data_IF_930149119047
#
_entry.id   IF_930149119047
#
_cell.length_a   1.000
_cell.length_b   1.000
_cell.length_c   1.000
_cell.angle_alpha   90.00
_cell.angle_beta   90.00
_cell.angle_gamma   90.00
#
_symmetry.space_group_name_H-M   'P 1'
#
loop_
_entity.id
_entity.type
_entity.pdbx_description
1 polymer ?
#
# COMPACT_ATOMS: atom_id res chain seq x y z
N UNK A 1 10.29 26.04 -17.98
CA UNK A 1 10.42 25.59 -16.58
C UNK A 1 11.91 25.41 -15.85
N UNK A 2 11.91 25.61 -14.55
CA UNK A 2 13.26 25.22 -14.03
C UNK A 2 13.34 24.46 -13.27
N UNK A 3 13.44 23.25 -12.85
CA UNK A 3 13.51 22.49 -11.53
C UNK A 3 14.51 23.45 -9.94
N UNK A 4 13.48 23.09 -8.85
CA UNK A 4 14.70 23.74 -7.82
C UNK A 4 15.75 22.67 -7.69
N UNK A 5 17.01 23.21 -7.54
CA UNK A 5 17.94 22.56 -7.15
C UNK A 5 19.14 23.20 -6.40
N UNK A 6 18.45 24.02 -5.20
CA UNK A 6 19.22 24.95 -3.85
C UNK A 6 18.13 25.34 -3.33
N UNK A 7 18.57 24.76 -2.00
CA UNK A 7 17.98 25.12 -0.28
C UNK A 7 17.57 26.13 -0.65
N UNK A 8 17.93 27.44 -0.96
CA UNK A 8 17.38 28.73 -0.80
C UNK A 8 16.20 28.82 -1.48
N UNK A 9 16.11 28.04 -3.03
CA UNK A 9 15.10 28.27 -3.39
C UNK A 9 13.94 27.28 -3.38
N UNK A 10 14.13 26.08 -2.88
CA UNK A 10 13.51 25.30 -1.83
C UNK A 10 12.57 25.74 -0.92
N UNK A 11 13.45 26.09 0.12
CA UNK A 11 13.08 26.65 1.66
C UNK A 11 11.89 28.28 1.04
N UNK A 12 12.45 29.43 -0.24
CA UNK A 12 11.38 30.16 -0.35
C UNK A 12 9.93 29.47 -1.21
N UNK A 13 10.26 28.57 -1.70
CA UNK A 13 8.82 27.99 -2.21
C UNK A 13 8.29 26.99 -0.78
N UNK A 14 8.90 26.13 0.20
CA UNK A 14 7.74 26.36 1.21
C UNK A 14 7.20 27.10 2.20
N UNK A 15 8.00 28.71 2.18
CA UNK A 15 7.59 29.68 3.03
C UNK A 15 6.49 29.95 2.06
N UNK A 16 5.87 30.07 0.70
CA UNK A 16 5.20 30.55 0.44
C UNK A 16 3.83 29.66 0.27
N UNK A 17 4.01 28.45 0.47
CA UNK A 17 2.82 27.41 0.34
C UNK A 17 2.52 27.22 1.85
N UNK A 18 3.66 27.42 2.79
CA UNK A 18 2.93 27.28 4.41
C UNK A 18 1.84 27.77 5.14
N UNK A 19 1.11 28.84 4.61
CA UNK A 19 0.41 29.41 4.81
C UNK A 19 -1.35 28.84 3.97
N UNK A 20 -0.64 27.89 2.99
CA UNK A 20 -2.25 27.27 2.08
C UNK A 20 -2.88 26.10 3.09
N UNK A 21 -4.19 25.89 2.99
CA UNK A 21 -4.61 25.01 3.35
C UNK A 21 -4.85 23.74 2.86
N UNK A 22 -4.04 23.70 1.87
CA UNK A 22 -3.15 21.80 1.39
C UNK A 22 -2.45 22.46 0.39
N UNK A 23 -1.33 21.08 0.47
CA UNK A 23 -0.53 21.25 -0.77
C UNK A 23 -0.62 19.86 -1.63
N UNK A 24 -0.84 19.77 -2.50
CA UNK A 24 -0.34 18.76 -3.20
C UNK A 24 0.43 17.93 -3.81
N UNK A 25 0.98 16.63 -3.27
CA UNK A 25 2.22 16.19 -3.26
C UNK A 25 2.74 15.30 -4.42
N UNK A 26 3.07 14.63 -5.13
CA UNK A 26 3.91 13.45 -5.69
C UNK A 26 5.22 13.38 -6.40
N UNK A 27 5.64 11.92 -6.62
CA UNK A 27 6.68 11.70 -6.60
C UNK A 27 6.81 11.21 -7.66
N UNK A 28 8.37 11.14 -8.67
CA UNK A 28 8.77 9.96 -9.66
C UNK A 28 10.13 9.64 -8.72
N UNK A 29 10.22 8.13 -9.13
CA UNK A 29 11.73 7.62 -8.39
C UNK A 29 11.79 5.88 -9.28
N UNK A 30 12.76 5.53 -9.15
CA UNK A 30 12.95 4.42 -9.73
C UNK A 30 13.25 3.27 -8.71
N UNK A 31 12.65 1.71 -9.10
CA UNK A 31 12.51 0.88 -7.71
C UNK A 31 12.91 -0.55 -8.60
N UNK A 32 13.10 -0.58 -10.44
CA UNK A 32 12.76 -2.08 -11.01
C UNK A 32 14.45 -3.20 -10.50
N UNK A 33 15.46 -2.17 -10.18
CA UNK A 33 16.80 -2.98 -10.14
C UNK A 33 17.62 -2.62 -8.49
N UNK A 34 16.55 -1.98 -7.95
CA UNK A 34 17.17 -1.90 -6.43
C UNK A 34 16.24 -1.85 -5.28
N UNK A 35 16.75 -1.89 -4.25
CA UNK A 35 15.67 -2.56 -3.21
C UNK A 35 15.10 -1.06 -2.59
N UNK A 36 15.60 -0.30 -2.43
CA UNK A 36 15.13 1.32 -1.81
C UNK A 36 14.74 2.08 -3.19
N UNK A 37 13.66 2.55 -3.39
CA UNK A 37 13.31 4.05 -4.66
C UNK A 37 14.16 4.42 -3.68
N UNK A 38 14.61 4.94 -5.64
CA UNK A 38 15.81 5.93 -5.93
C UNK A 38 14.87 6.93 -6.31
N UNK A 39 14.66 8.24 -5.35
CA UNK A 39 13.23 9.34 -5.58
C UNK A 39 14.37 10.83 -6.44
N UNK A 40 13.78 10.31 -7.47
CA UNK A 40 14.56 10.97 -8.63
C UNK A 40 13.55 12.50 -8.80
N UNK A 41 12.38 12.83 -8.53
CA UNK A 41 11.47 14.45 -8.82
C UNK A 41 10.76 14.32 -7.49
N UNK A 42 10.27 15.30 -6.92
CA UNK A 42 9.02 15.84 -6.23
C UNK A 42 8.12 17.12 -6.87
N UNK A 43 7.15 16.92 -7.08
CA UNK A 43 6.30 17.55 -7.26
C UNK A 43 5.40 18.51 -5.99
N UNK A 44 5.27 19.53 -6.02
CA UNK A 44 4.80 20.04 -5.49
C UNK A 44 3.22 21.45 -5.53
N UNK A 45 2.23 21.45 -5.51
CA UNK A 45 1.46 22.61 -5.57
C UNK A 45 0.29 23.04 -4.54
N UNK A 46 0.28 24.09 -4.14
CA UNK A 46 -0.74 24.79 -3.91
C UNK A 46 -1.69 25.51 -4.64
N UNK A 47 -3.28 25.90 -4.23
CA UNK A 47 -3.81 26.71 -5.67
C UNK A 47 -3.05 27.59 -6.36
N UNK A 48 -2.14 27.97 -6.02
CA UNK A 48 -1.09 29.32 -6.28
C UNK A 48 -0.19 29.29 -6.75
N UNK A 49 0.47 27.98 -6.34
CA UNK A 49 1.99 27.73 -6.62
C UNK A 49 2.25 26.79 -6.69
N UNK A 50 3.08 25.84 -7.84
CA UNK A 50 3.52 25.15 -7.71
C UNK A 50 4.94 24.83 -8.09
N UNK A 51 6.01 23.76 -7.87
CA UNK A 51 7.40 23.85 -7.96
C UNK A 51 7.38 21.95 -8.37
N UNK A 52 8.37 22.10 -9.25
CA UNK A 52 9.40 20.79 -9.08
C UNK A 52 10.41 20.72 -8.55
N UNK A 53 10.76 19.86 -7.64
CA UNK A 53 12.05 19.78 -6.72
C UNK A 53 12.98 18.62 -7.53
N UNK A 54 14.22 18.78 -7.22
CA UNK A 54 15.03 17.82 -7.69
C UNK A 54 16.23 17.53 -6.87
N UNK A 55 15.34 16.51 -5.84
CA UNK A 55 16.47 15.86 -4.90
C UNK A 55 17.54 15.41 -5.22
N UNK A 56 17.95 14.96 -6.50
CA UNK A 56 19.52 14.60 -7.07
C UNK A 56 20.26 15.69 -7.20
N UNK A 57 19.70 17.35 -7.26
CA UNK A 57 20.82 18.29 -7.05
C UNK A 57 22.07 18.09 -6.14
N UNK A 58 23.33 18.38 -6.60
CA UNK A 58 24.26 18.63 -5.28
C UNK A 58 24.15 19.49 -4.52
N UNK A 59 24.09 19.30 -3.14
CA UNK A 59 23.99 20.21 -1.94
C UNK A 59 22.80 20.53 -1.55
N UNK A 60 21.76 20.08 -2.75
CA UNK A 60 20.32 20.24 -2.22
C UNK A 60 19.74 19.80 -0.57
N UNK A 61 19.58 20.85 0.44
CA UNK A 61 18.98 19.79 1.47
C UNK A 61 17.25 19.93 1.49
N UNK A 62 17.01 18.52 1.46
CA UNK A 62 15.41 18.59 1.55
C UNK A 62 14.98 19.03 2.53
N UNK A 63 15.54 19.13 4.09
CA UNK A 63 14.78 19.41 4.98
C UNK A 63 13.38 20.79 5.22
N UNK A 64 13.74 21.31 4.87
CA UNK A 64 12.68 22.87 4.24
C UNK A 64 11.07 22.24 3.57
N UNK A 65 11.53 21.29 2.81
CA UNK A 65 9.96 19.92 2.59
C UNK A 65 9.94 19.71 3.10
N UNK A 66 10.41 18.61 4.28
CA UNK A 66 10.28 17.64 4.78
C UNK A 66 9.71 18.17 5.90
N UNK A 67 9.76 19.41 6.70
CA UNK A 67 9.26 20.06 7.85
C UNK A 67 7.74 20.71 6.85
N UNK A 68 7.77 21.07 5.70
CA UNK A 68 6.51 21.16 5.44
C UNK A 68 5.34 20.04 5.25
N UNK A 69 6.02 19.26 4.98
CA UNK A 69 5.24 17.34 5.33
C UNK A 69 4.79 17.10 6.60
N UNK A 70 5.35 17.07 7.52
CA UNK A 70 5.16 17.62 8.63
C UNK A 70 4.18 18.27 9.66
N UNK A 71 4.27 19.41 9.02
CA UNK A 71 3.01 20.28 9.70
C UNK A 71 2.00 19.98 9.07
N UNK A 72 1.40 19.92 10.46
CA UNK A 72 -0.06 19.32 11.26
C UNK A 72 -1.23 20.78 10.42
N UNK A 73 -0.57 21.65 10.21
CA UNK A 73 -2.20 22.69 9.84
C UNK A 73 -2.15 23.17 8.44
N UNK A 74 -1.17 22.03 7.73
CA UNK A 74 -1.48 21.82 6.38
C UNK A 74 -2.12 20.61 5.67
N UNK A 75 -2.80 20.44 4.98
CA UNK A 75 -3.18 18.61 4.05
C UNK A 75 -2.62 18.57 3.22
N UNK A 76 -1.29 17.25 3.30
CA UNK A 76 -1.01 17.04 2.29
C UNK A 76 -1.92 15.51 1.14
N UNK A 77 -2.17 16.26 0.26
CA UNK A 77 -3.14 15.83 -0.77
C UNK A 77 -2.09 15.11 -2.16
N UNK A 78 -2.35 13.71 -1.72
CA UNK A 78 -1.90 12.89 -2.76
C UNK A 78 -2.81 11.76 -3.41
N UNK A 79 -2.28 10.94 -4.71
CA UNK A 79 -3.37 10.42 -5.40
C UNK A 79 -2.75 8.51 -5.55
N UNK A 80 -3.22 8.03 -4.53
CA UNK A 80 -2.58 6.71 -4.32
C UNK A 80 -1.06 6.28 -4.07
N UNK A 81 -1.20 7.19 -2.55
CA UNK A 81 0.15 7.83 -2.04
C UNK A 81 1.06 6.53 -1.33
N UNK A 82 1.29 5.52 -1.16
CA UNK A 82 1.26 4.21 -0.27
C UNK A 82 3.04 4.65 -0.73
N UNK A 83 3.29 4.39 -1.83
CA UNK A 83 4.76 4.28 -2.49
C UNK A 83 5.49 6.15 -2.12
N UNK A 84 4.79 6.76 -2.52
CA UNK A 84 5.22 8.74 -2.05
C UNK A 84 5.79 8.50 -0.61
N UNK A 85 4.62 8.09 0.12
CA UNK A 85 4.65 8.19 1.76
C UNK A 85 5.85 7.47 2.33
N UNK A 86 6.10 6.20 1.45
CA UNK A 86 7.25 4.97 1.81
C UNK A 86 8.50 5.83 1.91
N UNK A 87 8.84 6.43 0.57
CA UNK A 87 9.82 7.50 0.42
C UNK A 87 10.27 8.61 1.35
N UNK A 88 8.96 9.16 2.10
CA UNK A 88 9.44 10.10 2.44
C UNK A 88 9.34 9.65 4.65
N UNK A 89 8.77 8.56 4.87
CA UNK A 89 9.36 8.02 5.68
C UNK A 89 10.32 7.79 6.21
N UNK A 90 11.10 7.11 4.89
CA UNK A 90 12.39 6.58 5.09
C UNK A 90 13.47 7.96 4.96
N UNK A 91 12.94 9.50 4.49
CA UNK A 91 13.56 10.50 4.72
C UNK A 91 13.17 11.06 5.93
N UNK A 92 12.69 10.63 6.78
CA UNK A 92 12.30 11.31 8.33
C UNK A 92 11.10 12.05 8.33
N UNK A 93 10.24 12.25 7.36
CA UNK A 93 9.08 12.84 7.78
C UNK A 93 7.52 11.83 6.97
N UNK A 94 6.87 11.46 7.95
CA UNK A 94 5.44 11.39 7.91
C UNK A 94 4.70 12.12 7.95
N UNK A 95 4.33 12.00 6.52
CA UNK A 95 2.88 13.26 5.80
C UNK A 95 1.81 13.53 7.07
N UNK A 96 1.50 14.33 7.86
CA UNK A 96 0.00 14.37 8.53
C UNK A 96 -0.01 15.58 8.49
N UNK A 97 -1.54 16.25 8.49
CA UNK A 97 -3.04 15.26 7.79
C UNK A 97 -2.09 15.03 6.27
N UNK A 98 -2.85 14.14 6.04
CA UNK A 98 -3.33 13.52 4.53
C UNK A 98 -4.71 13.21 4.02
N UNK A 99 -4.52 13.62 2.82
CA UNK A 99 -5.88 12.90 1.66
C UNK A 99 -5.53 12.16 0.57
N UNK A 100 -5.55 11.32 0.46
CA UNK A 100 -5.14 10.26 -0.96
C UNK A 100 -6.99 10.21 -1.37
N UNK A 101 -6.38 11.20 -2.53
CA UNK A 101 -7.72 11.22 -3.61
C UNK A 101 -8.34 9.94 -4.61
N UNK A 102 -7.54 9.06 -4.39
CA UNK A 102 -7.72 7.33 -4.61
C UNK A 102 -8.53 6.41 -3.85
N UNK A 103 -8.39 7.27 -2.64
CA UNK A 103 -9.22 6.15 -1.58
C UNK A 103 -10.79 7.29 -1.13
N UNK A 104 -10.76 8.08 -1.67
CA UNK A 104 -11.67 9.52 -1.54
C UNK A 104 -12.96 8.68 -2.62
N UNK A 105 -12.00 8.47 -3.94
CA UNK A 105 -12.58 8.58 -4.95
C UNK A 105 -13.37 7.20 -5.30
N UNK A 106 -13.04 6.26 -4.32
CA UNK A 106 -13.76 4.72 -3.60
C UNK A 106 -15.18 5.26 -2.88
N UNK A 107 -15.11 6.11 -2.65
CA UNK A 107 -16.20 6.97 -1.47
C UNK A 107 -17.10 7.71 -2.36
N UNK A 108 -16.68 8.39 -3.37
CA UNK A 108 -17.28 8.95 -4.41
C UNK A 108 -17.94 8.36 -5.68
N UNK A 109 -17.60 6.93 -5.55
CA UNK A 109 -18.22 6.05 -6.59
C UNK A 109 -17.56 6.00 -7.92
N UNK A 110 -16.13 6.31 -7.91
CA UNK A 110 -15.57 6.39 -9.07
C UNK A 110 -14.63 4.62 -9.35
N UNK A 111 -15.07 3.61 -8.61
CA UNK A 111 -14.52 2.58 -8.75
C UNK A 111 -13.66 2.24 -7.70
N UNK A 112 -12.79 0.99 -7.44
CA UNK A 112 -11.88 0.72 -6.12
C UNK A 112 -10.43 0.92 -6.12
N UNK A 113 -10.35 1.19 -8.22
CA UNK A 113 -8.73 1.23 -8.34
C UNK A 113 -8.73 2.66 -9.28
N UNK A 114 -9.51 3.43 -9.35
CA UNK A 114 -9.42 4.78 -10.21
C UNK A 114 -8.18 5.56 -10.63
N UNK A 115 -7.49 5.48 -11.66
CA UNK A 115 -6.51 5.75 -12.23
C UNK A 115 -6.68 7.83 -11.90
N UNK A 116 -5.41 8.08 -12.02
CA UNK A 116 -5.28 9.68 -11.90
C UNK A 116 -6.01 10.08 -13.11
N UNK A 117 -5.44 10.01 -14.27
CA UNK A 117 -6.23 10.47 -15.26
C UNK A 117 -7.43 10.42 -15.44
N UNK A 118 -8.08 9.30 -15.65
CA UNK A 118 -9.62 9.07 -14.81
C UNK A 118 -10.25 9.46 -14.45
N UNK A 119 -9.77 9.87 -13.21
CA UNK A 119 -9.93 10.88 -12.36
C UNK A 119 -10.35 12.30 -12.41
N UNK A 120 -9.63 12.71 -13.14
CA UNK A 120 -8.90 14.02 -13.26
C UNK A 120 -9.92 14.05 -15.05
N UNK A 121 -10.26 13.42 -16.01
CA UNK A 121 -11.06 13.55 -16.83
C UNK A 121 -12.13 13.90 -16.29
N UNK A 122 -13.08 12.66 -15.42
CA UNK A 122 -14.35 12.63 -15.02
C UNK A 122 -14.83 13.44 -14.76
N UNK A 123 -13.81 14.44 -13.25
CA UNK A 123 -13.90 15.51 -12.33
C UNK A 123 -13.76 17.48 -13.18
N UNK A 124 -12.61 17.04 -14.09
CA UNK A 124 -12.21 18.09 -14.42
C UNK A 124 -12.54 18.70 -15.93
N UNK A 125 -12.66 17.80 -16.43
CA UNK A 125 -12.51 17.32 -18.17
C UNK A 125 -11.77 17.71 -18.96
N UNK A 126 -10.43 17.07 -17.95
CA UNK A 126 -9.10 17.47 -18.63
C UNK A 126 -8.50 16.31 -19.25
N UNK A 127 -7.96 15.86 -20.25
CA UNK A 127 -6.88 14.73 -20.38
C UNK A 127 -6.17 14.94 -20.11
N UNK A 128 -5.34 13.91 -19.45
CA UNK A 128 -3.82 13.93 -19.35
C UNK A 128 -2.97 12.84 -20.00
N UNK A 129 -1.94 13.83 -20.14
CA UNK A 129 -0.83 13.00 -21.41
C UNK A 129 -0.01 12.20 -20.33
N UNK A 130 -0.52 10.64 -20.91
CA UNK A 130 0.70 9.58 -20.55
C UNK A 130 2.28 9.21 -20.89
N UNK A 131 2.45 10.28 -21.58
CA UNK A 131 3.50 10.04 -22.61
C UNK A 131 4.80 9.47 -21.54
N UNK A 132 5.08 10.58 -20.30
CA UNK A 132 5.73 10.53 -19.52
C UNK A 132 6.20 9.87 -18.58
N UNK A 133 5.22 8.85 -18.15
CA UNK A 133 4.98 8.00 -17.03
C UNK A 133 5.73 7.03 -17.12
N UNK A 134 5.93 6.62 -17.93
CA UNK A 134 7.27 5.43 -17.89
C UNK A 134 8.25 5.38 -18.67
N UNK A 135 9.71 6.57 -17.85
CA UNK A 135 10.69 7.12 -18.69
C UNK A 135 11.50 6.98 -17.58
N UNK A 136 12.78 7.22 -17.99
CA UNK A 136 14.06 7.72 -16.64
C UNK A 136 14.01 8.76 -16.08
N UNK A 137 13.44 8.99 -15.50
CA UNK A 137 13.51 9.82 -14.55
C UNK A 137 14.60 10.38 -13.37
N UNK A 138 15.69 9.40 -13.50
CA UNK A 138 17.30 9.26 -13.01
C UNK A 138 17.63 10.09 -13.73
N UNK A 139 17.67 10.54 -15.42
CA UNK A 139 18.18 10.78 -16.05
C UNK A 139 18.55 12.53 -16.04
N UNK A 140 19.56 13.48 -16.26
CA UNK A 140 19.61 14.34 -16.23
C UNK A 140 20.24 15.01 -16.96
N UNK A 141 19.66 16.42 -18.25
CA UNK A 141 18.98 17.23 -17.49
C UNK A 141 17.39 16.70 -17.87
N UNK A 142 16.04 17.13 -17.47
CA UNK A 142 14.54 16.54 -17.96
C UNK A 142 14.61 16.79 -19.02
N UNK A 143 13.87 16.15 -20.20
CA UNK A 143 12.92 16.53 -20.71
C UNK A 143 12.12 17.60 -20.18
N UNK A 144 11.42 18.62 -21.35
CA UNK A 144 10.16 19.65 -20.85
C UNK A 144 9.00 18.54 -21.23
N UNK A 145 9.03 17.42 -21.81
CA UNK A 145 7.64 17.17 -21.71
C UNK A 145 7.47 16.36 -20.22
N UNK A 146 8.76 16.18 -19.96
CA UNK A 146 8.64 15.36 -18.71
C UNK A 146 8.24 16.41 -17.26
N UNK A 147 9.24 17.53 -17.43
CA UNK A 147 8.32 18.44 -16.55
C UNK A 147 7.46 19.06 -16.45
N UNK A 148 6.59 19.22 -18.02
CA UNK A 148 4.93 19.23 -18.06
C UNK A 148 4.32 18.21 -17.14
N UNK A 149 4.51 17.28 -17.52
CA UNK A 149 3.53 15.65 -17.45
C UNK A 149 4.21 15.56 -15.74
N UNK A 150 4.88 16.29 -14.78
CA UNK A 150 5.14 16.20 -13.95
C UNK A 150 4.39 17.12 -12.60
N UNK A 151 4.31 18.59 -13.53
CA UNK A 151 3.72 19.99 -12.53
C UNK A 151 2.21 19.63 -13.48
N UNK A 152 1.74 18.84 -14.15
CA UNK A 152 0.46 18.47 -14.17
C UNK A 152 -0.08 17.46 -13.32
N UNK A 153 0.41 17.00 -12.33
CA UNK A 153 -0.17 15.78 -11.58
C UNK A 153 -0.06 16.46 -10.50
N UNK A 154 0.27 17.26 -10.24
CA UNK A 154 0.00 17.84 -8.95
C UNK A 154 -0.57 19.32 -9.28
N UNK A 155 -0.52 19.68 -10.01
CA UNK A 155 -1.44 21.03 -10.30
C UNK A 155 -2.87 20.81 -11.27
N UNK A 156 -3.21 19.67 -11.63
CA UNK A 156 -4.66 19.25 -11.73
C UNK A 156 -5.03 18.71 -10.37
N UNK A 157 -4.14 18.07 -9.61
CA UNK A 157 -4.79 17.18 -7.69
C UNK A 157 -5.09 18.61 -7.38
N UNK A 158 -3.89 19.65 -7.43
CA UNK A 158 -4.97 21.09 -6.50
C UNK A 158 -6.36 21.19 -7.00
N UNK A 159 -6.41 21.66 -8.45
CA UNK A 159 -7.71 21.67 -9.12
C UNK A 159 -9.25 20.70 -8.69
N UNK A 160 -8.40 19.22 -8.34
CA UNK A 160 -9.35 18.62 -8.16
C UNK A 160 -10.11 18.03 -6.46
N UNK A 161 -8.66 18.48 -5.90
CA UNK A 161 -8.96 18.07 -4.21
C UNK A 161 -10.05 18.78 -3.51
N UNK A 162 -10.72 20.14 -3.88
CA UNK A 162 -11.59 20.86 -3.30
C UNK A 162 -12.71 20.41 -4.05
N UNK A 163 -13.41 19.73 -5.28
CA UNK A 163 -13.92 19.58 -5.69
C UNK A 163 -14.49 17.94 -5.06
N UNK A 164 -13.62 17.07 -5.21
CA UNK A 164 -14.46 15.69 -4.48
C UNK A 164 -13.95 15.96 -3.47
N UNK A 165 -13.41 16.42 -2.41
CA UNK A 165 -14.09 17.01 -0.79
C UNK A 165 -15.18 17.60 -0.33
N UNK A 166 -15.61 18.57 -1.12
CA UNK A 166 -16.78 19.04 -1.36
C UNK A 166 -17.65 18.31 -1.83
N UNK A 167 -17.49 17.66 -2.72
CA UNK A 167 -18.68 16.45 -2.66
C UNK A 167 -18.92 15.26 -1.72
N UNK A 168 -18.03 14.86 -1.46
CA UNK A 168 -17.67 13.93 -0.21
C UNK A 168 -18.50 14.51 1.11
N UNK A 169 -18.22 15.87 1.23
CA UNK A 169 -19.04 16.45 2.04
C UNK A 169 -20.48 16.63 2.51
N UNK A 170 -20.62 17.02 1.03
CA UNK A 170 -22.44 16.78 0.34
C UNK A 170 -23.05 15.91 0.92
N UNK A 171 -22.31 14.41 0.40
CA UNK A 171 -22.78 13.18 0.14
C UNK A 171 -22.65 12.42 2.04
N UNK A 172 -22.15 13.65 2.73
CA UNK A 172 -21.97 13.02 3.98
C UNK A 172 -20.94 11.86 4.42
N UNK A 173 -19.84 12.17 3.80
CA UNK A 173 -19.27 10.59 3.44
C UNK A 173 -17.18 11.29 3.78
N UNK A 174 -16.86 12.28 4.29
CA UNK A 174 -16.28 12.84 4.22
C UNK A 174 -15.13 12.22 5.66
N UNK A 175 -16.11 12.10 6.23
CA UNK A 175 -15.68 10.84 7.76
C UNK A 175 -15.38 9.15 7.52
N UNK A 176 -15.84 9.43 6.50
CA UNK A 176 -15.50 7.49 6.27
C UNK A 176 -14.04 7.47 5.83
N UNK A 177 -13.88 8.46 4.53
CA UNK A 177 -12.83 8.89 4.21
C UNK A 177 -11.86 9.26 4.75
N UNK A 178 -12.01 10.09 5.83
CA UNK A 178 -10.60 10.84 6.79
C UNK A 178 -10.22 9.28 7.78
N UNK A 179 -11.28 8.45 8.06
CA UNK A 179 -11.23 7.10 8.91
C UNK A 179 -9.78 6.49 7.82
N UNK A 180 -10.53 6.49 6.65
CA UNK A 180 -9.20 5.35 5.89
C UNK A 180 -7.77 5.81 6.41
N UNK A 181 -7.72 7.56 6.11
CA UNK A 181 -6.33 8.41 6.23
C UNK A 181 -5.44 7.64 7.41
N UNK A 182 -5.92 7.37 8.65
CA UNK A 182 -5.26 7.14 9.48
C UNK A 182 -4.61 5.34 9.38
N UNK A 183 -5.11 4.62 8.67
CA UNK A 183 -4.44 3.70 8.24
C UNK A 183 -3.37 3.95 7.25
N UNK A 184 -3.73 4.93 6.69
CA UNK A 184 -1.87 5.37 5.61
C UNK A 184 -0.97 6.18 6.61
N UNK A 185 -1.24 6.81 7.66
CA UNK A 185 -0.93 7.59 8.67
C UNK A 185 0.32 6.58 9.34
N UNK A 186 -0.07 5.62 9.26
CA UNK A 186 0.48 4.64 10.04
C UNK A 186 1.96 4.25 9.97
N UNK A 187 2.98 4.36 11.62
CA UNK A 187 4.51 4.20 10.68
C UNK A 187 4.32 2.45 10.60
N UNK A 188 3.80 1.57 11.03
CA UNK A 188 3.70 -0.25 10.62
C UNK A 188 3.73 -0.20 9.12
N UNK A 189 2.81 0.73 8.42
CA UNK A 189 2.14 0.23 7.26
C UNK A 189 3.84 0.25 6.20
N UNK A 190 4.61 1.05 6.89
CA UNK A 190 6.26 1.59 6.40
C UNK A 190 6.90 0.58 6.62
N UNK A 191 7.02 -0.14 8.26
CA UNK A 191 7.65 -1.06 8.72
C UNK A 191 8.72 -1.87 7.53
N UNK A 192 10.05 -1.39 7.65
CA UNK A 192 11.40 -2.45 6.74
C UNK A 192 12.38 -2.93 7.56
N UNK A 193 11.87 -2.95 8.80
CA UNK A 193 13.08 -3.78 9.63
C UNK A 193 12.71 -5.30 9.20
N UNK A 194 13.86 -5.94 9.09
CA UNK A 194 14.28 -7.48 8.71
C UNK A 194 13.85 -8.45 9.72
N UNK A 195 13.37 -8.21 10.57
CA UNK A 195 12.73 -9.16 11.91
C UNK A 195 11.75 -9.10 11.93
N UNK A 196 10.59 -8.34 10.90
CA UNK A 196 9.64 -8.28 10.50
C UNK A 196 9.11 -9.01 9.10
N UNK A 197 10.02 -9.34 8.31
CA UNK A 197 9.86 -9.72 7.04
C UNK A 197 9.09 -11.06 6.94
N UNK A 198 9.58 -11.75 7.81
CA UNK A 198 8.60 -13.23 7.70
C UNK A 198 6.74 -13.03 7.84
N UNK A 199 6.70 -12.26 8.26
CA UNK A 199 5.52 -11.88 8.69
C UNK A 199 4.27 -11.87 7.52
N UNK A 200 4.82 -11.09 6.50
CA UNK A 200 4.10 -10.96 4.84
C UNK A 200 4.56 -11.91 3.60
N UNK A 201 4.95 -13.48 4.74
CA UNK A 201 5.34 -14.28 3.46
C UNK A 201 4.54 -15.35 4.23
N UNK A 202 2.96 -15.66 4.87
CA UNK A 202 2.50 -16.36 5.13
C UNK A 202 3.15 -17.31 5.67
N UNK A 203 3.76 -18.44 6.67
CA UNK A 203 4.26 -19.56 6.73
C UNK A 203 3.15 -21.04 6.18
N UNK A 204 3.74 -22.10 5.41
CA UNK A 204 2.92 -23.30 5.27
C UNK A 204 2.75 -24.17 6.22
N UNK A 205 3.42 -24.28 7.25
CA UNK A 205 3.65 -25.33 8.45
C UNK A 205 4.27 -24.42 9.64
N UNK A 206 4.13 -24.93 10.92
CA UNK A 206 4.16 -24.73 11.96
C UNK A 206 4.85 -25.40 12.88
N UNK A 207 5.40 -26.44 12.23
CA UNK A 207 6.60 -26.75 13.43
C UNK A 207 7.63 -25.78 13.68
N UNK A 208 8.01 -25.96 15.18
CA UNK A 208 9.65 -24.91 15.38
C UNK A 208 10.56 -24.93 14.47
N UNK A 209 10.82 -25.97 14.07
CA UNK A 209 12.00 -26.38 13.28
C UNK A 209 12.21 -25.92 11.90
N UNK A 210 10.73 -25.63 11.17
CA UNK A 210 10.42 -25.13 10.22
C UNK A 210 9.97 -23.33 10.26
N UNK A 211 9.19 -23.17 11.15
CA UNK A 211 9.39 -21.69 11.66
C UNK A 211 10.50 -20.68 12.08
N UNK A 212 11.41 -21.77 12.42
CA UNK A 212 13.48 -21.19 13.14
C UNK A 212 13.63 -20.75 11.55
N UNK A 213 13.77 -21.77 10.59
CA UNK A 213 14.27 -21.58 9.49
C UNK A 213 13.87 -20.87 8.65
N UNK A 214 12.21 -20.57 8.81
CA UNK A 214 11.77 -19.75 7.70
C UNK A 214 11.65 -18.22 8.32
N UNK A 215 11.70 -17.77 9.13
CA UNK A 215 12.08 -16.68 9.91
C UNK A 215 13.67 -16.40 9.83
N UNK A 216 14.39 -17.16 9.86
CA UNK A 216 16.11 -16.82 9.89
C UNK A 216 16.17 -16.89 8.50
N UNK A 217 15.58 -17.36 7.37
CA UNK A 217 15.92 -17.02 6.15
C UNK A 217 14.92 -16.11 5.32
N UNK A 218 14.16 -15.57 5.66
CA UNK A 218 13.26 -14.44 5.52
C UNK A 218 14.17 -13.54 6.28
N UNK A 219 14.64 -13.32 7.25
CA UNK A 219 14.99 -12.34 7.92
C UNK A 219 16.77 -11.98 7.40
N UNK A 220 17.51 -12.76 7.28
CA UNK A 220 18.62 -13.23 5.90
C UNK A 220 17.93 -12.12 4.65
N UNK A 221 17.75 -12.74 4.02
CA UNK A 221 17.34 -12.15 2.63
C UNK A 221 17.12 -10.97 2.91
N UNK A 222 16.01 -10.38 3.85
CA UNK A 222 15.76 -8.98 4.06
C UNK A 222 17.13 -7.96 3.94
N UNK A 223 17.83 -8.80 5.05
CA UNK A 223 18.96 -7.62 5.16
C UNK A 223 19.91 -7.47 4.23
N UNK A 224 19.88 -9.12 3.39
CA UNK A 224 21.27 -8.99 2.44
C UNK A 224 20.66 -8.05 1.10
N UNK A 225 19.12 -7.88 1.03
CA UNK A 225 18.42 -7.42 -0.25
C UNK A 225 18.89 -5.73 0.37
N UNK A 226 18.77 -5.54 1.45
CA UNK A 226 18.63 -3.60 1.81
C UNK A 226 20.76 -3.17 1.55
N UNK A 227 21.16 -4.03 2.29
CA UNK A 227 22.91 -3.71 2.47
C UNK A 227 23.28 -3.46 0.54
N UNK A 228 22.52 -4.67 0.30
CA UNK A 228 23.24 -4.71 -1.28
C UNK A 228 22.68 -3.90 -2.21
N UNK A 229 21.39 -2.87 -1.83
CA UNK A 229 20.34 -2.26 -2.66
C UNK A 229 19.60 -3.33 -3.50
N UNK A 230 18.99 -4.48 -3.46
CA UNK A 230 19.27 -5.20 -4.35
C UNK A 230 17.24 -5.32 -4.17
N UNK A 231 16.42 -5.92 -5.35
CA UNK A 231 15.44 -6.75 -5.28
C UNK A 231 15.31 -7.73 -4.55
N UNK A 232 14.23 -8.11 -3.63
CA UNK A 232 14.59 -9.19 -2.75
C UNK A 232 14.36 -10.46 -3.59
N UNK A 233 13.58 -10.60 -4.36
CA UNK A 233 13.96 -11.66 -5.95
C UNK A 233 15.00 -11.92 -6.95
N UNK A 234 16.04 -10.64 -6.51
CA UNK A 234 17.06 -11.06 -6.83
C UNK A 234 17.84 -11.96 -5.66
N UNK A 235 17.88 -11.72 -4.80
CA UNK A 235 18.28 -12.34 -3.73
C UNK A 235 18.19 -13.69 -3.70
N UNK A 236 16.98 -13.83 -3.38
CA UNK A 236 16.13 -15.35 -3.36
C UNK A 236 15.12 -15.11 -3.08
N UNK A 237 14.11 -15.81 -4.43
CA UNK A 237 12.58 -16.17 -4.28
C UNK A 237 11.50 -16.16 -3.04
N UNK A 238 10.48 -16.11 -3.33
CA UNK A 238 9.87 -16.40 -2.11
C UNK A 238 9.75 -18.19 -2.09
N UNK A 239 9.84 -18.82 -3.17
CA UNK A 239 9.66 -20.53 -3.45
C UNK A 239 10.71 -21.04 -2.74
N UNK A 240 12.19 -20.27 -2.53
CA UNK A 240 13.03 -20.83 -1.98
C UNK A 240 13.18 -20.49 -0.31
N UNK A 241 12.83 -19.52 -0.11
CA UNK A 241 12.82 -19.38 1.70
C UNK A 241 11.92 -20.39 1.80
N UNK A 242 10.76 -20.94 1.18
CA UNK A 242 10.01 -21.75 1.99
C UNK A 242 10.81 -23.03 1.47
N UNK A 243 11.20 -23.73 0.56
CA UNK A 243 11.96 -25.19 0.11
C UNK A 243 13.02 -24.90 1.60
N UNK A 244 13.89 -23.93 1.39
CA UNK A 244 15.01 -23.76 2.33
C UNK A 244 14.53 -24.28 3.68
N UNK A 245 13.20 -23.32 4.48
CA UNK A 245 13.29 -24.21 5.53
C UNK A 245 12.26 -25.08 5.75
N UNK A 246 12.07 -25.94 4.87
CA UNK A 246 11.58 -27.56 4.38
C UNK A 246 12.31 -28.28 4.53
N UNK A 247 13.67 -27.76 3.51
CA UNK A 247 14.66 -29.01 3.39
C UNK A 247 16.10 -29.05 4.44
N UNK A 248 15.81 -27.79 5.09
CA UNK A 248 16.79 -27.47 6.47
C UNK A 248 18.27 -27.17 6.01
N UNK A 249 18.72 -27.20 4.60
CA UNK A 249 20.13 -27.25 4.12
C UNK A 249 21.58 -26.66 4.97
N UNK A 250 22.62 -27.15 5.47
CA UNK A 250 23.37 -26.93 6.04
C UNK A 250 24.76 -26.53 5.73
N UNK A 251 24.74 -27.14 4.94
CA UNK A 251 26.59 -27.53 3.56
C UNK A 251 26.22 -27.21 1.84
N UNK A 252 26.81 -26.71 1.53
CA UNK A 252 26.82 -26.09 0.18
C UNK A 252 26.37 -27.67 -1.01
N UNK A 253 26.09 -28.64 -0.59
CA UNK A 253 26.04 -29.72 -1.18
C UNK A 253 24.48 -30.24 -1.63
N UNK A 254 23.86 -29.80 0.06
CA UNK A 254 23.08 -29.64 0.22
C UNK A 254 21.88 -28.24 -0.52
N UNK A 255 22.71 -27.35 -0.15
CA UNK A 255 22.01 -25.84 -0.81
C UNK A 255 21.69 -26.51 -2.55
N UNK A 256 22.71 -26.80 -3.18
CA UNK A 256 23.10 -27.21 -4.65
C UNK A 256 22.01 -28.33 -4.98
N UNK A 257 21.12 -29.17 -4.30
CA UNK A 257 19.83 -29.98 -4.65
C UNK A 257 18.99 -29.11 -4.63
N UNK A 258 18.37 -28.02 -3.89
CA UNK A 258 17.33 -27.13 -4.10
C UNK A 258 17.38 -26.78 -5.43
N UNK A 259 15.88 -26.63 -6.00
CA UNK A 259 15.25 -26.58 -7.11
C UNK A 259 15.13 -25.02 -7.32
N UNK A 260 14.62 -24.25 -6.21
CA UNK A 260 14.36 -23.08 -6.15
C UNK A 260 15.36 -21.83 -5.76
N UNK A 261 16.36 -22.37 -5.43
CA UNK A 261 17.80 -21.77 -5.05
C UNK A 261 18.92 -21.90 -6.37
N UNK A 262 18.99 -20.63 -6.84
CA UNK A 262 20.06 -20.02 -7.96
C UNK A 262 21.07 -21.46 -7.89
N UNK A 263 21.45 -22.09 -9.21
CA UNK A 263 22.98 -22.84 -9.50
C UNK A 263 24.08 -22.10 -8.95
N UNK A 264 24.78 -23.30 -7.81
CA UNK A 264 25.95 -22.37 -6.91
C UNK A 264 26.03 -21.57 -6.13
N UNK A 265 24.90 -21.35 -5.93
CA UNK A 265 24.41 -20.12 -4.11
C UNK A 265 24.90 -21.15 -3.13
N UNK A 266 24.90 -22.15 -2.94
CA UNK A 266 25.31 -22.54 -1.69
C UNK A 266 26.81 -22.51 -1.31
N UNK A 267 27.73 -22.27 -2.68
CA UNK A 267 29.27 -22.20 -2.37
C UNK A 267 29.35 -20.56 -2.60
N UNK A 268 28.41 -19.66 -2.83
CA UNK A 268 28.88 -18.12 -2.46
C UNK A 268 28.59 -17.84 -0.95
N UNK A 269 29.43 -16.48 -1.24
CA UNK A 269 29.35 -16.04 0.16
C UNK A 269 28.28 -15.39 0.62
N UNK A 270 26.77 -15.25 0.17
CA UNK A 270 25.29 -15.94 0.62
C UNK A 270 24.67 -16.67 1.31
N UNK A 271 25.43 -18.01 0.29
CA UNK A 271 25.15 -18.97 0.75
C UNK A 271 25.48 -20.29 1.82
N UNK A 272 26.46 -19.68 1.77
CA UNK A 272 27.88 -19.59 3.17
C UNK A 272 27.39 -19.11 4.79
N UNK A 273 26.99 -17.94 4.25
CA UNK A 273 26.62 -16.95 5.69
C UNK A 273 24.70 -17.28 5.68
N UNK A 274 24.30 -17.84 5.17
CA UNK A 274 22.43 -18.51 5.13
C UNK A 274 22.94 -20.13 6.29
N UNK A 275 24.13 -20.89 5.42
CA UNK A 275 23.95 -21.87 6.07
C UNK A 275 24.64 -21.94 7.40
N UNK A 276 25.47 -21.10 8.35
CA UNK A 276 26.00 -20.65 9.19
C UNK A 276 24.56 -20.65 10.15
N UNK A 277 23.69 -19.03 9.49
CA UNK A 277 22.64 -18.82 10.29
C UNK A 277 21.34 -19.91 10.44
N UNK A 278 21.18 -20.89 9.63
CA UNK A 278 20.23 -21.84 9.39
C UNK A 278 20.97 -22.78 10.52
N UNK A 279 22.30 -23.24 10.76
CA UNK A 279 23.15 -24.48 11.94
C UNK A 279 22.79 -23.63 13.16
N UNK A 280 22.56 -22.30 13.27
CA UNK A 280 22.70 -21.59 14.98
C UNK A 280 20.90 -21.59 15.23
N UNK A 281 20.45 -20.98 14.20
CA UNK A 281 19.22 -21.48 14.57
C UNK A 281 18.34 -23.06 15.11
N UNK A 282 18.80 -23.59 13.96
CA UNK A 282 18.39 -25.13 14.15
C UNK A 282 18.90 -25.78 15.45
N UNK A 283 20.29 -24.99 16.22
CA UNK A 283 20.75 -25.83 17.22
C UNK A 283 19.59 -25.60 18.13
N UNK A 284 18.39 -24.84 18.22
CA UNK A 284 17.92 -24.77 19.38
C UNK A 284 16.23 -23.64 18.50
N UNK A 285 15.82 -25.19 17.80
CA UNK A 285 14.72 -24.29 17.15
C UNK A 285 13.45 -23.43 18.23
N UNK A 286 13.21 -24.17 19.24
CA UNK A 286 12.05 -23.86 19.75
C UNK A 286 12.26 -22.37 20.58
N UNK A 287 13.66 -22.03 20.59
CA UNK A 287 13.94 -20.55 20.85
C UNK A 287 13.85 -19.55 20.00
N UNK A 288 13.98 -20.15 18.90
CA UNK A 288 14.15 -19.04 17.58
C UNK A 288 13.05 -19.07 16.79
N UNK A 289 11.92 -20.03 16.67
CA UNK A 289 10.93 -20.70 16.11
C UNK A 289 10.05 -19.20 16.38
N UNK A 290 9.08 -17.91 15.78
CA UNK A 290 8.19 -16.95 16.05
C UNK A 290 7.00 -18.00 16.30
N UNK A 291 6.69 -17.40 17.98
CA UNK A 291 5.22 -17.37 18.65
C UNK A 291 4.18 -17.67 17.50
N UNK A 292 3.34 -18.29 16.79
CA UNK A 292 2.49 -18.01 16.06
C UNK A 292 1.10 -18.95 16.79
N UNK A 293 0.18 -18.16 16.85
CA UNK A 293 -1.16 -19.14 16.94
C UNK A 293 -1.16 -20.14 15.71
N UNK A 294 -0.61 -21.60 16.18
CA UNK A 294 -1.78 -22.60 15.06
C UNK A 294 -3.07 -21.70 14.65
N UNK A 295 -3.23 -21.71 13.59
CA UNK A 295 -4.54 -21.72 13.16
C UNK A 295 -5.09 -22.41 13.90
N UNK A 296 -6.14 -22.11 14.62
CA UNK A 296 -7.18 -22.82 15.07
C UNK A 296 -8.07 -23.85 13.73
N UNK A 297 -8.55 -25.47 14.44
CA UNK A 297 -9.30 -25.89 13.19
C UNK A 297 -10.19 -25.40 13.04
N UNK A 298 -10.22 -24.00 12.32
CA UNK A 298 -11.40 -23.26 11.77
C UNK A 298 -11.72 -24.01 11.06
N UNK A 299 -13.03 -24.32 11.06
CA UNK A 299 -13.81 -25.11 9.54
C UNK A 299 -13.87 -23.90 9.03
N UNK A 300 -13.91 -24.32 7.84
CA UNK A 300 -13.36 -23.06 5.93
C UNK A 300 -15.06 -22.36 6.54
N UNK A 301 -14.67 -21.20 5.59
CA UNK A 301 -15.84 -20.45 5.64
C UNK A 301 -16.88 -21.36 4.83
N UNK A 302 -18.17 -21.46 5.20
CA UNK A 302 -18.74 -22.03 3.89
C UNK A 302 -18.69 -21.04 3.04
N UNK A 303 -18.70 -22.25 1.67
CA UNK A 303 -18.55 -21.14 0.30
C UNK A 303 -19.44 -20.38 -0.33
N UNK A 304 -20.38 -21.21 -0.25
CA UNK A 304 -21.78 -20.51 -1.10
C UNK A 304 -22.19 -19.58 -0.04
N UNK A 305 -22.31 -19.32 1.44
CA UNK A 305 -22.15 -17.71 2.23
C UNK A 305 -21.51 -17.27 1.98
N UNK A 306 -20.28 -17.41 1.55
CA UNK A 306 -19.27 -16.47 0.92
C UNK A 306 -19.89 -15.84 -0.03
N UNK A 307 -20.13 -16.07 -1.03
CA UNK A 307 -20.65 -15.77 -3.00
C UNK A 307 -22.61 -15.42 -2.27
N UNK A 308 -23.09 -15.69 -1.74
CA UNK A 308 -24.33 -14.89 -1.05
C UNK A 308 -23.82 -13.82 -0.72
N UNK A 309 -22.85 -13.67 0.48
CA UNK A 309 -22.35 -12.24 0.81
C UNK A 309 -21.41 -11.09 0.02
N UNK A 310 -20.64 -11.78 -1.20
CA UNK A 310 -20.37 -11.40 -2.47
C UNK A 310 -21.28 -10.74 -3.25
N UNK A 311 -22.74 -11.11 -4.07
CA UNK A 311 -23.95 -10.77 -3.92
C UNK A 311 -24.40 -9.41 -3.26
N UNK A 312 -25.00 -9.67 -2.37
CA UNK A 312 -25.31 -8.79 -1.49
C UNK A 312 -24.36 -7.49 -1.36
N UNK A 313 -23.11 -7.63 -0.85
CA UNK A 313 -21.92 -6.55 -0.55
C UNK A 313 -22.04 -5.74 -1.99
N UNK A 314 -22.10 -6.92 -3.13
CA UNK A 314 -22.34 -5.78 -4.59
C UNK A 314 -23.56 -4.82 -4.70
N UNK A 315 -25.01 -5.82 -4.39
CA UNK A 315 -26.05 -4.74 -4.62
C UNK A 315 -25.84 -3.21 -3.62
N UNK A 316 -25.52 -3.59 -2.41
CA UNK A 316 -25.36 -2.69 -1.12
C UNK A 316 -24.39 -1.19 -2.09
N UNK A 317 -22.95 -2.14 -2.27
CA UNK A 317 -22.06 -1.13 -2.97
C UNK A 317 -22.71 0.02 -4.42
N UNK A 318 -23.04 -1.13 -5.21
CA UNK A 318 -23.66 -0.44 -6.07
C UNK A 318 -24.73 1.05 -5.57
N UNK A 319 -26.03 0.30 -5.04
CA UNK A 319 -27.09 1.46 -4.24
C UNK A 319 -26.81 2.58 -3.57
N UNK A 320 -25.44 2.06 -2.64
CA UNK A 320 -24.63 3.45 -2.16
C UNK A 320 -23.96 4.27 -3.37
N UNK A 321 -23.36 3.60 -4.47
CA UNK A 321 -22.52 3.87 -5.03
C UNK A 321 -21.32 4.56 -4.71
N UNK A 322 -20.50 3.10 -3.41
CA UNK A 322 -19.52 3.17 -2.93
C UNK A 322 -18.81 2.24 -3.50
N UNK A 323 -17.81 1.90 -3.27
CA UNK A 323 -16.55 0.87 -4.25
C UNK A 323 -16.68 -0.25 -2.80
N UNK A 324 -17.11 -1.38 -3.33
CA UNK A 324 -17.30 -2.59 -2.53
C UNK A 324 -15.56 -3.59 -1.69
N UNK A 325 -14.93 -2.82 -2.19
CA UNK A 325 -13.76 -3.14 -1.13
C UNK A 325 -13.41 -2.28 -0.07
N UNK A 326 -13.87 -0.44 0.26
CA UNK A 326 -14.04 -0.06 1.20
C UNK A 326 -14.86 -0.47 2.19
N UNK A 327 -16.30 -0.72 1.72
CA UNK A 327 -17.22 -1.22 2.75
C UNK A 327 -16.16 -3.02 3.22
N UNK A 328 -16.32 -3.89 2.57
CA UNK A 328 -15.53 -4.73 3.31
C UNK A 328 -14.80 -6.03 2.26
N UNK A 329 -13.79 -6.82 2.49
CA UNK A 329 -12.84 -7.38 1.69
C UNK A 329 -13.31 -9.10 1.64
N UNK A 330 -12.92 -9.71 0.76
CA UNK A 330 -13.19 -11.09 0.51
C UNK A 330 -12.63 -11.51 2.13
N UNK A 331 -11.74 -11.50 2.67
CA UNK A 331 -11.43 -12.23 3.76
C UNK A 331 -12.46 -11.49 5.01
N UNK A 332 -12.59 -10.59 4.94
CA UNK A 332 -13.85 -10.02 6.39
C UNK A 332 -15.55 -10.92 5.63
N UNK A 333 -15.60 -11.21 4.62
CA UNK A 333 -17.14 -12.24 4.08
C UNK A 333 -16.68 -13.30 5.05
N UNK A 334 -15.02 -13.71 4.97
CA UNK A 334 -15.07 -15.72 5.33
C UNK A 334 -15.00 -15.65 6.40
N UNK A 335 -14.43 -14.22 7.50
CA UNK A 335 -14.62 -14.22 8.99
C UNK A 335 -16.41 -13.92 9.15
N UNK A 336 -17.29 -13.08 8.30
CA UNK A 336 -18.91 -12.90 8.43
C UNK A 336 -19.25 -14.42 8.55
N UNK A 337 -19.19 -14.50 7.49
CA UNK A 337 -19.75 -16.84 7.08
C UNK A 337 -19.61 -17.34 8.43
N UNK A 338 -18.22 -17.07 8.65
CA UNK A 338 -18.30 -18.07 10.23
C UNK A 338 -18.41 -17.55 11.23
N UNK A 339 -18.54 -16.37 11.49
CA UNK A 339 -19.04 -15.56 12.95
C UNK A 339 -19.97 -14.62 12.46
N UNK A 340 -20.80 -14.33 13.85
CA UNK A 340 -21.66 -13.54 13.50
C UNK A 340 -20.91 -12.20 14.60
N UNK A 341 -20.11 -12.34 15.28
CA UNK A 341 -19.59 -11.58 16.36
C UNK A 341 -17.99 -11.16 15.48
N UNK A 342 -17.93 -11.42 14.56
CA UNK A 342 -16.50 -10.92 13.72
C UNK A 342 -16.13 -10.07 14.25
N UNK A 343 -14.61 -9.49 14.93
CA UNK A 343 -14.30 -7.82 14.68
C UNK A 343 -13.55 -7.67 13.67
N UNK A 344 -13.99 -6.62 12.76
CA UNK A 344 -13.29 -6.27 11.48
C UNK A 344 -14.48 -5.26 11.32
N UNK A 345 -13.71 -4.35 10.61
CA UNK A 345 -14.27 -3.05 10.00
C UNK A 345 -15.38 -2.93 9.63
N UNK A 346 -15.91 -4.02 8.73
CA UNK A 346 -16.89 -4.38 8.11
C UNK A 346 -18.33 -4.36 8.97
N UNK A 347 -17.96 -4.54 9.95
CA UNK A 347 -18.86 -4.92 11.34
C UNK A 347 -18.96 -3.55 12.46
N UNK A 348 -18.53 -2.89 11.63
CA UNK A 348 -18.09 -1.35 13.05
C UNK A 348 -18.47 -0.27 11.46
N UNK A 349 -19.30 1.14 12.50
CA UNK A 349 -19.38 2.46 11.89
C UNK A 349 -20.40 2.36 10.92
N UNK A 350 -19.93 2.72 9.99
CA UNK A 350 -20.50 3.18 9.25
C UNK A 350 -20.94 2.17 7.80
N UNK A 351 -19.85 1.37 7.37
CA UNK A 351 -19.48 -0.24 7.25
C UNK A 351 -20.82 -1.02 7.75
N UNK A 352 -20.73 -1.07 9.27
CA UNK A 352 -21.63 -2.08 9.35
C UNK A 352 -23.10 -1.75 8.91
N UNK A 353 -23.48 0.02 9.41
CA UNK A 353 -25.05 0.37 8.36
C UNK A 353 -25.26 0.07 7.15
N UNK A 354 -24.23 -0.12 6.57
CA UNK A 354 -24.66 -0.26 4.93
C UNK A 354 -24.35 -2.03 4.75
N UNK A 355 -23.93 -2.31 4.83
CA UNK A 355 -23.26 -3.55 4.67
C UNK A 355 -23.65 -4.76 5.78
N UNK A 356 -23.18 -4.98 6.98
CA UNK A 356 -22.57 -5.59 8.33
C UNK A 356 -24.10 -6.19 8.83
N UNK A 357 -24.84 -4.67 9.04
CA UNK A 357 -26.62 -5.65 9.33
C UNK A 357 -27.05 -6.08 8.24
N UNK A 358 -26.97 -6.23 7.22
CA UNK A 358 -27.77 -6.86 6.17
C UNK A 358 -27.39 -8.15 5.86
N UNK A 359 -25.39 -8.53 5.96
CA UNK A 359 -25.11 -9.71 5.58
C UNK A 359 -25.21 -10.64 7.03
N UNK A 360 -25.55 -9.89 8.28
CA UNK A 360 -25.62 -10.72 9.27
C UNK A 360 -27.87 -11.03 8.62
N UNK A 361 -28.58 -10.36 8.99
CA UNK A 361 -29.77 -10.61 8.09
C UNK A 361 -29.66 -11.58 7.39
N UNK A 362 -29.04 -11.94 6.31
CA UNK A 362 -29.11 -12.41 4.98
C UNK A 362 -28.38 -14.18 5.32
N UNK A 363 -27.56 -13.70 6.42
CA UNK A 363 -26.77 -14.99 7.27
C UNK A 363 -28.34 -15.92 8.11
N UNK A 364 -28.72 -15.14 8.77
CA UNK A 364 -30.37 -15.33 9.62
C UNK A 364 -31.34 -16.03 8.72
N UNK A 365 -31.42 -15.91 7.57
CA UNK A 365 -32.80 -16.09 6.48
C UNK A 365 -33.89 -14.98 6.93
N UNK A 366 -33.36 -13.62 7.29
CA UNK A 366 -34.71 -12.78 6.98
C UNK A 366 -34.42 -11.58 6.17
N UNK A 367 -33.67 -12.00 5.32
CA UNK A 367 -33.57 -11.44 3.81
C UNK A 367 -33.25 -11.95 2.53
N UNK A 368 -33.80 -11.72 1.65
CA UNK A 368 -33.55 -12.54 0.09
C UNK A 368 -33.44 -11.22 -0.82
N UNK A 369 -32.15 -11.79 -1.36
CA UNK A 369 -31.63 -11.36 -2.43
C UNK A 369 -32.66 -12.07 -3.52
N UNK A 370 -32.82 -10.80 -4.58
CA UNK A 370 -34.01 -11.13 -5.56
C UNK A 370 -33.46 -10.20 -6.99
N UNK A 371 -33.65 -10.83 -8.07
CA UNK A 371 -33.18 -10.15 -9.36
C UNK A 371 -34.76 -9.06 -9.81
N UNK A 372 -34.30 -7.90 -9.70
CA UNK A 372 -35.26 -7.32 -10.77
C UNK A 372 -34.62 -6.52 -11.99
N UNK A 373 -35.14 -7.10 -13.08
CA UNK A 373 -34.03 -7.19 -14.13
C UNK A 373 -32.64 -7.43 -14.38
N UNK A 374 -31.97 -6.54 -14.29
CA UNK A 374 -30.07 -6.55 -14.33
C UNK A 374 -30.12 -6.28 -12.77
N UNK A 375 -30.38 -6.08 -12.43
CA UNK A 375 -30.16 -5.51 -10.83
C UNK A 375 -30.56 -6.50 -9.65
N UNK A 376 -29.80 -6.58 -8.94
CA UNK A 376 -30.05 -7.44 -7.59
C UNK A 376 -30.54 -6.01 -6.54
N UNK A 377 -31.57 -6.99 -5.50
CA UNK A 377 -32.40 -6.05 -4.71
C UNK A 377 -32.58 -7.19 -3.63
N UNK A 378 -32.92 -6.25 -2.84
CA UNK A 378 -32.80 -6.99 -1.08
C UNK A 378 -34.30 -6.73 -0.24
N UNK A 379 -34.44 -8.21 -0.11
CA UNK A 379 -36.38 -7.76 0.31
C UNK A 379 -36.44 -8.85 1.43
N UNK A 380 -37.24 -8.00 2.80
CA UNK A 380 -37.38 -8.78 3.86
C UNK A 380 -38.21 -10.11 3.40
N UNK A 381 -37.83 -10.54 4.48
CA UNK A 381 -38.49 -12.31 4.15
C UNK A 381 -39.55 -12.46 5.43
N UNK A 382 -40.92 -12.28 5.51
CA UNK A 382 -41.74 -12.14 6.25
C UNK A 382 -41.83 -13.57 6.74
#
# INVERSE_FOLDING_TARGET
MTPITTTEALADFCARVANAPFITVDTEFMRETTYWPKLCLIQAASADHAAIIDPMAEGLDLEPFLDLLRDEKIVKVFHACRQDVEIFVRLGAMPKPMFDTQVAAMAAGFGEQVAYDSLVRQMLRIEVDKGSRFTDWARRPLSENQLVYALGDVTHLAALYPKLRDRLQKEGRLEWVMSEMESLTDPALYDTNPENAWKRLKPKKFSAKYLAAFKAVAVWRERAAQERDQPRGRILKDEGIDEIAQQTPTDVEAFNRLRSVPKGFGGSRLGLELAEELKRVLADPESHAPEMERPAHRQPAPPSVVELLKVLLKAKSDNAGVASKLIATVSDLEKIAISDDADIDAMKGWRRQIFGEDALKLKRGEIALVLNGARVEVVEIE
#
